data_IF_569169658807
#
_entry.id   IF_569169658807
#
_cell.length_a   1.000
_cell.length_b   1.000
_cell.length_c   1.000
_cell.angle_alpha   90.00
_cell.angle_beta   90.00
_cell.angle_gamma   90.00
#
_symmetry.space_group_name_H-M   'P 1'
#
loop_
_entity.id
_entity.type
_entity.pdbx_description
1 polymer ?
#
# COMPACT_ATOMS: atom_id res chain seq x y z
N UNK A 1 31.48 -4.66 0.83
CA UNK A 1 31.00 -3.84 -0.36
C UNK A 1 29.62 -3.32 0.40
N UNK A 2 28.91 -2.26 0.33
CA UNK A 2 27.98 -1.41 0.95
C UNK A 2 27.14 -0.85 -0.21
N UNK A 3 26.05 -1.44 -0.93
CA UNK A 3 25.55 -0.69 -2.07
C UNK A 3 24.75 0.18 -0.87
N UNK A 4 24.93 1.58 -1.15
CA UNK A 4 23.42 2.58 -0.75
C UNK A 4 22.96 2.74 -1.94
N UNK A 5 21.30 2.50 -1.62
CA UNK A 5 20.13 2.83 -2.39
C UNK A 5 19.72 3.46 -1.72
N UNK A 6 19.01 4.49 -2.06
CA UNK A 6 18.63 6.05 -2.34
C UNK A 6 16.91 5.55 -1.62
N UNK A 7 16.44 5.81 -0.94
CA UNK A 7 15.00 5.91 -0.59
C UNK A 7 13.93 5.96 -2.03
N UNK A 8 12.95 5.38 -2.14
CA UNK A 8 12.18 5.83 -3.87
C UNK A 8 11.96 6.92 -3.83
N UNK A 9 11.51 8.38 -4.47
CA UNK A 9 10.92 9.09 -4.71
C UNK A 9 9.87 8.77 -4.75
N UNK A 10 8.82 10.04 -5.11
CA UNK A 10 7.02 9.83 -5.24
C UNK A 10 6.51 9.25 -6.49
N UNK A 11 7.56 9.06 -7.96
CA UNK A 11 7.25 8.50 -8.89
C UNK A 11 7.09 6.96 -8.64
N UNK A 12 8.68 7.00 -8.10
CA UNK A 12 9.33 5.55 -7.92
C UNK A 12 8.10 4.53 -6.70
N UNK A 13 7.35 5.63 -5.56
CA UNK A 13 6.96 5.06 -4.73
C UNK A 13 5.40 4.14 -5.67
N UNK A 14 4.70 5.30 -6.40
CA UNK A 14 3.45 4.90 -7.13
C UNK A 14 4.20 3.87 -8.15
N UNK A 15 4.89 4.22 -8.65
CA UNK A 15 4.88 2.24 -9.32
C UNK A 15 5.62 1.11 -8.81
N UNK A 16 6.01 1.38 -7.28
CA UNK A 16 5.78 0.14 -6.11
C UNK A 16 4.42 -0.03 -5.63
N UNK A 17 3.60 1.02 -5.02
CA UNK A 17 2.52 0.74 -4.66
C UNK A 17 1.40 0.04 -6.46
N UNK A 18 1.90 0.53 -7.21
CA UNK A 18 1.08 -0.56 -8.55
C UNK A 18 1.52 -1.73 -8.44
N UNK A 19 2.48 -2.00 -8.61
CA UNK A 19 3.02 -3.77 -8.86
C UNK A 19 2.34 -3.95 -7.89
N UNK A 20 2.49 -3.84 -6.08
CA UNK A 20 2.10 -4.31 -5.32
C UNK A 20 0.71 -4.72 -5.34
N UNK A 21 -0.06 -3.46 -5.45
CA UNK A 21 -1.43 -3.78 -5.85
C UNK A 21 -2.25 -4.44 -6.52
N UNK A 22 -1.35 -4.43 -7.75
CA UNK A 22 -1.53 -5.33 -9.17
C UNK A 22 -1.49 -6.73 -9.00
N UNK A 23 -0.71 -7.47 -7.77
CA UNK A 23 -0.11 -9.11 -7.65
C UNK A 23 -1.60 -9.42 -6.83
N UNK A 24 -2.12 -8.45 -5.92
CA UNK A 24 -3.10 -8.70 -5.16
C UNK A 24 -4.16 -8.91 -6.41
N UNK A 25 -5.36 -9.65 -5.75
CA UNK A 25 -6.77 -9.76 -6.58
C UNK A 25 -7.57 -8.92 -6.25
N UNK A 26 -7.40 -7.72 -6.45
CA UNK A 26 -8.26 -6.50 -5.98
C UNK A 26 -9.03 -5.80 -6.85
N UNK A 27 -9.78 -6.15 -6.76
CA UNK A 27 -10.62 -5.64 -8.16
C UNK A 27 -11.63 -4.27 -8.08
N UNK A 28 -10.46 -3.47 -7.34
CA UNK A 28 -10.64 -2.05 -7.48
C UNK A 28 -9.87 -1.32 -8.50
N UNK A 29 -10.38 -0.83 -9.25
CA UNK A 29 -9.99 0.19 -10.12
C UNK A 29 -9.58 1.31 -9.65
N UNK A 30 -8.62 1.29 -9.10
CA UNK A 30 -7.74 2.64 -8.40
C UNK A 30 -7.34 3.48 -9.66
N UNK A 31 -8.01 4.86 -9.24
CA UNK A 31 -8.02 6.42 -9.93
C UNK A 31 -6.14 6.09 -10.26
N UNK A 32 -5.26 6.45 -11.10
CA UNK A 32 -4.09 6.88 -10.86
C UNK A 32 -4.11 8.13 -10.48
N UNK A 33 -5.36 9.52 -9.84
CA UNK A 33 -4.99 10.32 -9.09
C UNK A 33 -4.82 9.84 -7.60
N UNK A 34 -5.53 8.84 -7.28
CA UNK A 34 -5.50 8.32 -5.77
C UNK A 34 -4.18 8.12 -5.78
N UNK A 35 -3.92 7.03 -6.49
CA UNK A 35 -2.56 6.32 -6.03
C UNK A 35 -1.15 7.17 -6.23
N UNK A 36 -1.20 8.52 -6.91
CA UNK A 36 -0.33 9.80 -6.53
C UNK A 36 -0.90 10.25 -5.39
N UNK A 37 -1.82 10.58 -4.80
CA UNK A 37 -1.95 11.13 -4.15
C UNK A 37 -1.35 9.91 -2.73
N UNK A 38 -1.53 9.15 -2.65
CA UNK A 38 -1.19 8.19 -1.81
C UNK A 38 0.23 8.13 -1.85
N UNK A 39 1.43 7.99 -3.19
CA UNK A 39 2.41 8.36 -3.39
C UNK A 39 3.52 9.16 -3.16
N UNK A 40 2.63 10.37 -2.81
CA UNK A 40 3.09 11.61 -2.45
C UNK A 40 3.69 11.89 -0.63
N UNK A 41 3.00 12.75 -0.12
CA UNK A 41 3.46 13.25 1.82
C UNK A 41 2.96 11.71 2.32
N UNK A 42 1.91 10.84 1.92
CA UNK A 42 1.40 9.75 3.16
C UNK A 42 2.50 8.73 2.80
N UNK A 43 3.81 8.84 2.27
CA UNK A 43 4.48 7.61 1.94
C UNK A 43 5.47 8.19 1.67
N UNK A 44 6.11 9.39 1.98
CA UNK A 44 7.69 10.38 2.12
C UNK A 44 8.42 9.36 3.17
N UNK A 45 9.37 8.95 2.93
CA UNK A 45 10.35 8.72 3.36
C UNK A 45 10.58 6.76 3.39
N UNK A 46 9.17 6.33 2.78
CA UNK A 46 9.30 4.82 3.26
C UNK A 46 10.01 4.00 2.09
N UNK A 47 10.84 3.24 2.58
CA UNK A 47 10.86 2.12 1.86
C UNK A 47 10.03 1.42 0.87
N UNK A 48 10.55 0.76 0.08
CA UNK A 48 9.81 -0.11 -0.99
C UNK A 48 9.46 -1.63 0.09
N UNK A 49 10.02 -2.08 1.08
CA UNK A 49 9.22 -3.40 2.04
C UNK A 49 8.32 -2.34 2.66
N UNK A 50 8.61 -1.02 3.35
CA UNK A 50 7.06 -0.44 4.04
C UNK A 50 6.31 -0.56 3.19
N UNK A 51 5.99 0.12 1.97
CA UNK A 51 5.25 -0.05 1.44
C UNK A 51 4.27 -1.10 1.18
N UNK A 52 5.18 -1.80 1.31
CA UNK A 52 4.46 -3.35 0.63
C UNK A 52 3.93 -3.74 2.33
N UNK A 53 4.26 -3.88 3.42
CA UNK A 53 3.87 -4.22 4.18
C UNK A 53 2.61 -2.93 5.18
N UNK A 54 2.62 -2.28 4.59
CA UNK A 54 1.29 -0.76 4.17
C UNK A 54 0.29 -1.15 3.63
N UNK A 55 0.32 -1.92 2.54
CA UNK A 55 -0.37 -2.66 2.02
C UNK A 55 -1.43 -4.17 2.41
N UNK A 56 -0.55 -4.95 3.34
CA UNK A 56 -0.77 -5.91 3.84
C UNK A 56 -1.35 -5.58 5.02
N UNK A 57 -1.17 -4.40 5.66
CA UNK A 57 -2.04 -4.14 6.99
C UNK A 57 -3.48 -3.86 6.23
N UNK A 58 -3.71 -2.45 5.66
CA UNK A 58 -4.53 -2.49 5.20
C UNK A 58 -5.34 -3.68 4.44
N UNK A 59 -4.56 -4.63 3.85
CA UNK A 59 -5.97 -5.85 3.61
C UNK A 59 -6.49 -6.39 5.01
N UNK A 60 -5.21 -6.44 5.80
CA UNK A 60 -5.97 -6.62 7.04
C UNK A 60 -7.02 -6.45 8.05
N UNK A 61 -6.51 -5.39 7.94
CA UNK A 61 -7.67 -4.32 8.79
C UNK A 61 -8.95 -4.59 8.00
N UNK A 62 -9.39 -4.21 6.79
CA UNK A 62 -10.32 -4.49 5.73
C UNK A 62 -11.34 -6.22 5.94
N UNK A 63 -9.89 -7.41 6.33
CA UNK A 63 -10.78 -8.64 6.46
C UNK A 63 -11.01 -8.60 8.44
N UNK A 64 -10.62 -7.79 9.05
CA UNK A 64 -10.79 -7.81 10.55
C UNK A 64 -11.78 -6.80 10.89
N UNK A 65 -12.41 -6.01 10.02
CA UNK A 65 -13.81 -5.21 10.03
C UNK A 65 -14.86 -6.23 9.13
N UNK A 66 -14.53 -6.91 8.59
CA UNK A 66 -15.49 -8.05 7.95
C UNK A 66 -15.92 -8.92 9.01
N UNK A 67 -14.62 -9.49 9.43
CA UNK A 67 -15.52 -10.41 10.37
C UNK A 67 -15.87 -9.61 11.64
N UNK A 68 -15.50 -8.71 12.05
CA UNK A 68 -15.86 -7.85 13.27
C UNK A 68 -17.74 -8.20 12.64
N UNK A 69 -18.10 -7.22 11.56
CA UNK A 69 -19.39 -7.28 11.17
C UNK A 69 -20.31 -7.97 10.90
N UNK A 70 -19.98 -9.37 10.83
CA UNK A 70 -20.45 -11.03 10.74
C UNK A 70 -20.37 -11.44 12.28
N UNK A 71 -19.24 -11.71 13.29
CA UNK A 71 -20.14 -11.81 14.45
C UNK A 71 -20.52 -10.55 15.11
N UNK A 72 -21.53 -10.40 15.03
CA UNK A 72 -22.64 -9.39 15.86
C UNK A 72 -22.22 -9.08 17.22
N UNK A 73 -20.97 -8.86 17.68
CA UNK A 73 -20.23 -8.35 19.35
C UNK A 73 -20.35 -7.01 18.59
N UNK A 74 -20.91 -6.60 19.37
CA UNK A 74 -20.98 -4.96 20.19
C UNK A 74 -20.12 -5.10 21.22
#
# INVERSE_FOLDING_TARGET
MQAYIPLPDADQRKQILSLVLSEENVFLDFDDSELKLFASTPTEGLSGSDLVEVCRQAALERLKEELKGQTGLQ
#
